data_IF_864934274598
#
_entry.id   IF_864934274598
#
_cell.length_a   1.000
_cell.length_b   1.000
_cell.length_c   1.000
_cell.angle_alpha   90.00
_cell.angle_beta   90.00
_cell.angle_gamma   90.00
#
_symmetry.space_group_name_H-M   'P 1'
#
loop_
_entity.id
_entity.type
_entity.pdbx_description
1 polymer ?
#
# COMPACT_ATOMS: atom_id res chain seq x y z
N UNK A 1 -6.22 19.36 24.35
CA UNK A 1 -5.53 20.51 23.85
C UNK A 1 -6.27 20.12 22.01
N UNK A 2 -6.66 21.05 21.93
CA UNK A 2 -7.19 20.96 20.39
C UNK A 2 -6.01 20.73 19.48
N UNK A 3 -6.19 20.03 18.50
CA UNK A 3 -4.87 19.71 18.05
C UNK A 3 -4.71 20.74 16.58
N UNK A 4 -3.31 21.12 16.89
CA UNK A 4 -3.28 22.32 15.83
C UNK A 4 -3.27 21.50 14.81
N UNK A 5 -3.88 22.26 13.43
CA UNK A 5 -3.25 21.07 12.35
C UNK A 5 -2.10 21.83 11.44
N UNK A 6 -1.29 20.79 11.90
CA UNK A 6 0.50 20.74 11.24
C UNK A 6 0.40 20.23 9.95
N UNK A 7 1.02 20.71 9.00
CA UNK A 7 1.27 20.31 7.81
C UNK A 7 2.29 19.15 7.83
N UNK A 8 2.20 18.38 6.80
CA UNK A 8 2.35 17.05 6.72
C UNK A 8 4.01 16.77 7.35
N UNK A 9 4.98 17.38 7.18
CA UNK A 9 6.07 17.12 7.27
C UNK A 9 6.34 17.61 8.48
N UNK A 10 5.67 17.83 9.63
CA UNK A 10 5.49 18.44 10.83
C UNK A 10 4.66 16.86 11.54
N UNK A 11 3.51 16.57 10.78
CA UNK A 11 3.31 15.36 11.46
C UNK A 11 3.87 13.91 11.27
N UNK A 12 5.02 13.81 10.32
CA UNK A 12 5.36 12.92 9.84
C UNK A 12 6.86 12.80 10.95
N UNK A 13 6.93 13.48 11.59
CA UNK A 13 7.63 14.05 12.62
C UNK A 13 7.67 13.92 13.87
N UNK A 14 6.29 14.23 14.20
CA UNK A 14 6.03 14.33 15.64
C UNK A 14 4.81 13.43 15.81
N UNK A 15 3.96 12.83 15.40
CA UNK A 15 2.77 12.43 15.46
C UNK A 15 2.97 10.78 16.45
N UNK A 16 2.72 10.83 17.56
CA UNK A 16 2.79 9.35 18.28
C UNK A 16 3.76 9.78 19.18
N UNK A 17 4.96 11.05 19.51
CA UNK A 17 5.96 11.59 20.00
C UNK A 17 5.67 12.56 20.20
N UNK A 18 4.59 13.41 20.21
CA UNK A 18 4.58 14.83 20.91
C UNK A 18 5.14 14.98 22.16
N UNK A 19 5.57 14.04 22.92
CA UNK A 19 6.42 14.32 24.33
C UNK A 19 7.34 13.39 24.69
N UNK A 20 8.17 13.32 25.13
CA UNK A 20 9.43 11.89 25.45
C UNK A 20 8.82 11.25 25.84
N UNK A 21 9.62 10.12 25.98
CA UNK A 21 9.30 8.60 26.97
C UNK A 21 9.23 8.80 27.84
N UNK A 22 7.98 8.79 29.07
CA UNK A 22 7.20 9.06 30.31
C UNK A 22 8.29 8.54 31.12
N UNK A 23 9.22 7.44 31.14
CA UNK A 23 9.88 6.66 32.07
C UNK A 23 11.42 7.14 31.97
N UNK A 24 12.09 7.66 30.76
CA UNK A 24 13.15 7.47 30.56
C UNK A 24 13.76 9.19 30.27
N UNK A 25 12.66 10.16 29.40
CA UNK A 25 13.11 11.32 28.94
C UNK A 25 13.44 10.98 27.36
N UNK A 26 13.64 9.99 27.25
CA UNK A 26 14.26 9.71 25.63
C UNK A 26 13.38 10.39 24.66
N UNK A 27 14.49 11.53 23.59
CA UNK A 27 14.01 11.82 22.90
C UNK A 27 13.30 10.84 21.35
N UNK A 28 14.39 10.12 21.43
CA UNK A 28 14.00 9.15 20.27
C UNK A 28 13.11 8.32 20.79
N UNK A 29 12.08 7.55 19.99
CA UNK A 29 10.83 6.42 20.06
C UNK A 29 11.72 4.97 20.28
N UNK A 30 11.60 4.82 21.86
CA UNK A 30 12.61 3.38 22.41
C UNK A 30 12.25 2.66 21.42
N UNK A 31 13.25 1.69 21.57
CA UNK A 31 12.67 0.52 20.58
C UNK A 31 12.67 -0.74 22.10
N UNK A 32 11.06 -1.39 22.34
CA UNK A 32 10.73 -1.69 23.43
C UNK A 32 10.70 -3.52 22.78
N UNK A 33 11.70 -4.10 22.94
CA UNK A 33 11.93 -5.26 22.62
C UNK A 33 11.41 -6.31 23.38
N UNK A 34 9.83 -6.35 23.61
CA UNK A 34 9.54 -7.59 24.64
C UNK A 34 8.70 -8.67 24.53
N UNK A 35 8.14 -9.61 24.69
CA UNK A 35 7.06 -10.00 24.17
C UNK A 35 5.52 -10.16 25.27
N UNK A 36 6.46 -9.91 26.33
CA UNK A 36 5.07 -9.62 27.13
C UNK A 36 5.13 -8.27 28.39
N UNK A 37 3.81 -7.91 29.21
CA UNK A 37 3.82 -6.66 29.58
C UNK A 37 3.13 -7.19 31.61
N UNK A 38 3.62 -6.37 32.67
CA UNK A 38 2.90 -6.92 33.83
C UNK A 38 1.76 -6.17 34.05
N UNK A 39 0.92 -7.02 34.72
CA UNK A 39 -0.38 -6.42 35.43
C UNK A 39 -0.01 -5.70 36.84
N UNK A 40 -0.93 -4.60 36.96
CA UNK A 40 -0.63 -4.31 38.48
C UNK A 40 -1.29 -5.28 39.45
N UNK A 41 -2.50 -5.61 38.55
CA UNK A 41 -2.78 -6.67 39.61
C UNK A 41 -3.86 -7.68 38.72
N UNK A 42 -4.99 -8.41 39.14
CA UNK A 42 -5.76 -9.31 38.35
C UNK A 42 -6.87 -8.72 37.55
N UNK A 43 -7.52 -7.45 39.05
CA UNK A 43 -8.37 -6.64 37.84
C UNK A 43 -8.02 -6.20 37.11
N UNK A 44 -7.00 -5.52 36.43
CA UNK A 44 -6.23 -4.88 35.74
C UNK A 44 -5.98 -5.69 34.33
N UNK A 45 -5.38 -7.19 34.84
CA UNK A 45 -5.45 -8.24 33.67
C UNK A 45 -6.94 -8.69 32.87
N UNK A 46 -7.87 -8.47 33.84
CA UNK A 46 -9.53 -9.41 33.43
C UNK A 46 -9.56 -7.57 32.32
N UNK A 47 -9.45 -6.50 32.96
CA UNK A 47 -10.10 -5.24 31.66
C UNK A 47 -9.15 -5.50 30.70
N UNK A 48 -8.11 -5.45 30.65
CA UNK A 48 -6.88 -5.64 29.41
C UNK A 48 -7.73 -6.16 28.32
N UNK A 49 -7.36 -7.74 28.99
CA UNK A 49 -8.19 -8.88 28.46
C UNK A 49 -9.45 -8.51 27.24
N UNK A 50 -10.72 -7.61 28.59
CA UNK A 50 -11.79 -8.01 28.33
C UNK A 50 -11.81 -6.42 27.56
N UNK A 51 -10.91 -5.89 26.73
CA UNK A 51 -10.94 -4.49 26.23
C UNK A 51 -11.94 -3.02 27.08
N UNK A 52 -11.70 -3.35 27.99
CA UNK A 52 -12.27 -2.50 29.12
C UNK A 52 -11.18 -1.23 29.57
N UNK A 53 -9.61 -1.43 29.26
CA UNK A 53 -8.48 -1.04 29.85
C UNK A 53 -8.04 -1.02 28.37
N UNK A 54 -7.15 0.50 27.66
CA UNK A 54 -6.13 0.16 26.47
C UNK A 54 -5.25 -0.03 27.26
N UNK A 55 -3.75 -0.73 26.47
CA UNK A 55 -2.64 -1.14 26.72
C UNK A 55 -1.92 -2.38 26.26
N UNK A 56 -0.78 -2.29 26.61
CA UNK A 56 -0.33 -3.09 26.38
C UNK A 56 -0.33 -4.71 26.96
N UNK A 57 -0.71 -5.98 26.81
CA UNK A 57 -0.67 -7.32 27.09
C UNK A 57 0.45 -8.41 26.54
N UNK A 58 0.52 -8.27 25.21
CA UNK A 58 1.63 -8.91 24.50
C UNK A 58 2.19 -8.74 23.40
N UNK A 59 3.43 -8.67 23.13
CA UNK A 59 4.25 -7.59 21.65
C UNK A 59 3.69 -8.62 20.51
N UNK A 60 2.83 -9.77 20.35
CA UNK A 60 2.12 -9.77 19.01
C UNK A 60 0.71 -8.64 18.78
N UNK A 61 -0.15 -8.78 19.98
CA UNK A 61 -0.84 -7.51 19.80
C UNK A 61 -0.88 -5.98 19.61
N UNK A 62 -0.06 -5.32 21.14
CA UNK A 62 0.10 -4.26 21.04
C UNK A 62 1.58 -4.07 21.09
N UNK A 63 2.74 -2.99 20.76
CA UNK A 63 3.88 -2.75 21.55
C UNK A 63 3.86 -1.17 21.19
N UNK A 64 4.75 -0.68 22.13
CA UNK A 64 5.05 0.75 22.32
C UNK A 64 5.09 1.19 20.99
N UNK A 65 6.79 0.82 20.48
CA UNK A 65 7.68 0.98 19.28
C UNK A 65 6.36 1.46 18.10
N UNK A 66 5.79 0.12 17.62
CA UNK A 66 5.15 -0.02 17.07
C UNK A 66 3.87 0.63 16.47
N UNK A 67 3.08 0.91 17.97
CA UNK A 67 2.22 1.99 18.16
C UNK A 67 2.78 3.52 17.60
N UNK A 68 3.71 3.66 18.18
CA UNK A 68 3.89 4.98 17.32
C UNK A 68 3.89 4.89 16.05
N UNK A 69 4.81 4.15 15.14
CA UNK A 69 4.23 3.79 13.29
C UNK A 69 3.14 3.80 13.04
N UNK A 70 2.04 2.98 14.44
CA UNK A 70 0.46 2.83 13.92
C UNK A 70 -0.08 4.20 13.19
N UNK A 71 0.24 5.09 14.73
CA UNK A 71 -0.52 6.49 14.66
C UNK A 71 0.14 7.10 13.48
N UNK A 72 0.89 7.23 13.69
CA UNK A 72 1.80 7.99 12.44
C UNK A 72 1.43 8.25 11.15
N UNK A 73 1.29 6.78 10.64
CA UNK A 73 0.81 6.34 9.29
C UNK A 73 -0.79 6.57 9.34
N UNK A 74 -1.43 6.33 10.00
CA UNK A 74 -2.74 6.66 9.98
C UNK A 74 -3.50 7.90 10.37
N UNK A 75 -2.63 8.82 11.31
CA UNK A 75 -2.73 10.50 10.70
C UNK A 75 -2.07 10.96 9.44
N UNK A 76 -0.78 10.39 9.27
CA UNK A 76 -0.39 11.05 7.69
C UNK A 76 -1.76 10.60 6.70
N UNK A 77 -1.76 9.10 6.19
CA UNK A 77 -3.18 8.90 5.58
C UNK A 77 -4.55 9.51 5.56
N UNK A 78 -4.70 9.97 7.02
CA UNK A 78 -5.94 10.77 7.15
C UNK A 78 -6.95 10.41 7.73
N UNK A 79 -6.61 9.09 8.22
CA UNK A 79 -7.21 7.77 9.01
C UNK A 79 -7.35 7.77 10.50
N UNK A 80 -8.41 7.31 11.29
CA UNK A 80 -9.13 7.29 12.49
C UNK A 80 -7.62 6.61 13.08
N UNK A 81 -7.41 4.83 12.33
CA UNK A 81 -6.28 3.83 13.69
C UNK A 81 -5.68 3.54 11.97
N UNK A 82 -4.37 3.00 12.75
CA UNK A 82 -3.49 2.00 11.83
C UNK A 82 -3.24 0.87 12.71
N UNK A 83 -3.28 0.15 11.87
CA UNK A 83 -2.63 -1.30 12.28
C UNK A 83 -1.00 -1.89 12.05
N UNK A 84 0.16 -1.95 12.48
CA UNK A 84 1.22 -2.52 11.88
C UNK A 84 1.32 -4.02 11.64
N UNK A 85 1.98 -4.53 10.46
CA UNK A 85 1.68 -5.99 9.89
C UNK A 85 2.97 -6.62 9.31
N UNK A 86 3.57 -7.82 9.27
CA UNK A 86 4.61 -7.87 8.89
C UNK A 86 5.45 -7.65 7.72
N UNK A 87 4.65 -7.55 6.94
CA UNK A 87 4.69 -7.17 5.30
C UNK A 87 3.38 -6.86 4.74
N UNK A 88 3.07 -6.06 3.70
CA UNK A 88 2.47 -5.69 2.31
C UNK A 88 1.41 -6.64 2.25
N UNK A 89 1.61 -7.68 1.83
CA UNK A 89 1.12 -9.32 2.04
C UNK A 89 -0.08 -9.29 2.65
N UNK A 90 0.44 -9.38 4.11
CA UNK A 90 -0.30 -9.45 5.59
C UNK A 90 -1.50 -8.48 5.57
N UNK A 91 -0.71 -6.96 5.19
CA UNK A 91 -1.65 -5.64 5.15
C UNK A 91 -3.11 -5.99 4.67
N UNK A 92 -2.69 -6.43 2.87
CA UNK A 92 -3.66 -7.02 2.24
C UNK A 92 -4.46 -7.90 2.38
N UNK A 93 -3.90 -8.87 2.72
CA UNK A 93 -4.54 -10.69 3.37
C UNK A 93 -5.44 -10.31 4.58
N UNK A 94 -5.17 -9.23 5.89
CA UNK A 94 -5.35 -9.06 6.76
C UNK A 94 -6.83 -8.59 6.31
N UNK A 95 -6.84 -7.41 5.54
CA UNK A 95 -7.79 -6.54 5.37
C UNK A 95 -8.74 -7.39 4.57
N UNK A 96 -8.73 -8.36 3.71
CA UNK A 96 -9.28 -8.86 2.93
C UNK A 96 -10.16 -9.55 4.15
N UNK A 97 -9.43 -10.97 4.56
CA UNK A 97 -9.98 -12.16 5.76
C UNK A 97 -10.59 -11.49 6.49
N UNK A 98 -10.69 -10.15 7.19
CA UNK A 98 -11.62 -9.08 7.96
C UNK A 98 -12.85 -9.10 6.98
N UNK A 99 -13.26 -8.95 6.28
CA UNK A 99 -14.58 -9.26 6.13
C UNK A 99 -15.24 -10.23 4.78
N UNK A 100 -14.15 -10.79 4.34
CA UNK A 100 -14.47 -11.62 3.48
C UNK A 100 -15.05 -13.47 4.11
N UNK A 101 -15.24 -14.29 3.81
CA UNK A 101 -15.69 -15.54 3.88
C UNK A 101 -16.11 -16.24 3.02
N UNK A 102 -16.22 -17.73 3.37
CA UNK A 102 -16.86 -18.65 2.31
C UNK A 102 -18.16 -18.44 1.56
N UNK A 103 -18.26 -18.45 0.44
CA UNK A 103 -19.10 -18.31 -0.55
C UNK A 103 -19.18 -16.57 -0.58
N UNK A 104 -18.32 -15.83 -0.38
CA UNK A 104 -18.20 -14.21 -0.80
C UNK A 104 -17.54 -13.87 -1.62
N UNK A 105 -18.04 -12.71 -2.34
CA UNK A 105 -16.84 -12.04 -3.52
C UNK A 105 -16.51 -10.56 -3.29
N UNK A 106 -15.47 -10.74 -4.29
CA UNK A 106 -14.88 -9.59 -4.56
C UNK A 106 -14.62 -9.24 -5.73
N UNK A 107 -14.70 -7.90 -5.88
CA UNK A 107 -14.09 -7.32 -7.32
C UNK A 107 -12.71 -6.60 -7.26
N UNK A 108 -11.85 -6.76 -8.19
CA UNK A 108 -10.24 -6.51 -7.91
C UNK A 108 -9.68 -5.64 -9.42
N UNK A 109 -9.35 -4.54 -9.60
CA UNK A 109 -8.28 -4.11 -10.25
C UNK A 109 -7.65 -5.16 -11.07
N UNK A 110 -7.60 -5.17 -12.47
CA UNK A 110 -6.29 -5.63 -13.37
C UNK A 110 -4.83 -5.37 -13.69
N UNK A 111 -5.10 -4.54 -13.00
CA UNK A 111 -3.67 -3.93 -12.97
C UNK A 111 -2.94 -3.98 -11.63
N UNK A 112 -3.04 -4.61 -10.68
CA UNK A 112 -2.33 -5.49 -9.19
C UNK A 112 -1.32 -5.71 -9.55
N UNK A 113 -0.21 -5.20 -8.28
CA UNK A 113 0.73 -6.24 -7.77
C UNK A 113 0.80 -7.44 -8.04
N UNK A 114 1.50 -8.53 -8.73
CA UNK A 114 1.30 -10.00 -9.27
C UNK A 114 1.00 -10.70 -8.01
N UNK A 115 1.40 -10.35 -6.20
CA UNK A 115 1.52 -11.06 -5.24
C UNK A 115 -0.23 -11.10 -5.11
N UNK A 116 -0.92 -9.72 -4.65
CA UNK A 116 -2.25 -9.13 -4.95
C UNK A 116 -3.12 -9.93 -6.03
N UNK A 117 -2.80 -10.25 -7.08
CA UNK A 117 -3.43 -10.54 -8.20
C UNK A 117 -3.58 -11.45 -7.68
N UNK A 118 -2.34 -12.42 -7.06
CA UNK A 118 -2.39 -13.97 -6.99
C UNK A 118 -2.89 -14.02 -5.58
N UNK A 119 -3.24 -13.68 -4.48
CA UNK A 119 -3.81 -13.46 -3.66
C UNK A 119 -5.05 -13.50 -3.72
N UNK A 120 -5.50 -12.73 -4.27
CA UNK A 120 -7.45 -12.61 -4.67
C UNK A 120 -7.92 -14.24 -5.87
N UNK A 121 -6.94 -14.26 -6.91
CA UNK A 121 -7.36 -14.86 -7.54
C UNK A 121 -7.05 -16.34 -7.59
N UNK A 122 -6.23 -16.45 -6.93
CA UNK A 122 -5.82 -17.83 -6.31
C UNK A 122 -5.84 -18.67 -5.16
N UNK A 123 -5.38 -17.89 -4.29
CA UNK A 123 -5.04 -18.19 -2.80
C UNK A 123 -6.70 -17.94 -1.79
N UNK A 124 -7.14 -17.10 -1.98
CA UNK A 124 -9.01 -16.61 -1.33
C UNK A 124 -9.40 -17.22 -2.23
N UNK A 125 -9.79 -17.86 -3.76
CA UNK A 125 -10.22 -18.99 -4.19
C UNK A 125 -10.18 -20.49 -3.30
N UNK A 126 -8.67 -20.70 -3.52
CA UNK A 126 -9.53 -22.01 -2.17
C UNK A 126 -9.89 -21.85 -0.96
N UNK A 127 -9.96 -20.68 -0.63
CA UNK A 127 -10.85 -20.53 0.61
C UNK A 127 -12.17 -20.22 -0.02
N UNK A 128 -12.74 -20.77 -0.51
CA UNK A 128 -14.11 -20.56 -0.90
C UNK A 128 -14.28 -18.56 -1.69
N UNK A 129 -13.34 -17.81 -1.49
CA UNK A 129 -13.80 -16.65 -2.03
C UNK A 129 -14.15 -16.56 -3.30
N UNK A 130 -14.85 -16.08 -4.13
CA UNK A 130 -15.11 -15.90 -5.32
C UNK A 130 -14.41 -14.62 -6.05
N UNK A 131 -13.76 -13.89 -7.19
CA UNK A 131 -13.55 -12.62 -7.33
C UNK A 131 -14.02 -12.35 -8.93
N UNK A 132 -13.94 -11.41 -9.64
CA UNK A 132 -14.00 -10.64 -10.84
C UNK A 132 -12.70 -9.45 -11.09
N UNK A 133 -11.90 -10.25 -11.87
CA UNK A 133 -10.93 -8.90 -12.31
C UNK A 133 -11.03 -8.30 -13.33
N UNK A 134 -11.21 -6.44 -13.08
CA UNK A 134 -12.16 -5.64 -14.50
C UNK A 134 -11.08 -4.65 -13.86
N UNK A 135 -10.72 -3.97 -15.19
CA UNK A 135 -10.36 -2.23 -15.68
C UNK A 135 -11.48 -1.77 -14.63
N UNK A 136 -10.82 -1.27 -13.53
CA UNK A 136 -12.09 -0.12 -12.24
C UNK A 136 -12.15 1.21 -13.08
N UNK A 137 -11.58 1.24 -13.64
CA UNK A 137 -11.72 2.88 -14.48
C UNK A 137 -12.39 2.79 -15.01
N UNK A 138 -13.29 1.35 -15.71
CA UNK A 138 -14.39 1.26 -16.53
C UNK A 138 -15.45 1.32 -15.82
N UNK A 139 -16.25 1.81 -15.77
CA UNK A 139 -17.66 2.00 -14.58
C UNK A 139 -18.31 1.36 -14.47
N UNK A 140 -19.04 1.05 -16.20
CA UNK A 140 -19.93 0.14 -16.48
C UNK A 140 -19.45 -1.90 -16.53
N UNK A 141 -18.01 -1.96 -16.88
CA UNK A 141 -17.84 -2.92 -16.37
C UNK A 141 -17.39 -3.02 -14.95
N UNK A 142 -16.73 -2.02 -14.09
CA UNK A 142 -16.78 -2.41 -12.66
C UNK A 142 -18.60 -2.12 -12.20
N UNK A 143 -19.32 -1.71 -12.21
CA UNK A 143 -20.63 -2.06 -11.54
C UNK A 143 -21.15 -3.21 -12.58
N UNK A 144 -21.37 -3.93 -13.33
CA UNK A 144 -21.82 -4.95 -13.98
C UNK A 144 -20.78 -6.15 -13.36
N UNK A 145 -19.38 -5.95 -12.45
CA UNK A 145 -18.65 -6.85 -12.22
C UNK A 145 -19.08 -7.51 -10.33
N UNK A 146 -20.04 -6.07 -9.94
CA UNK A 146 -20.86 -6.39 -8.46
C UNK A 146 -21.71 -7.52 -8.44
N UNK A 147 -22.04 -8.47 -7.42
CA UNK A 147 -22.64 -9.53 -7.28
C UNK A 147 -23.39 -9.59 -5.78
N UNK A 148 -24.79 -9.87 -5.59
CA UNK A 148 -25.34 -9.71 -4.54
C UNK A 148 -24.43 -10.33 -3.12
N UNK A 149 -23.41 -11.00 -3.44
CA UNK A 149 -22.24 -11.57 -2.45
C UNK A 149 -20.87 -10.61 -2.41
N UNK A 150 -20.88 -9.88 -2.90
CA UNK A 150 -19.85 -8.54 -3.39
C UNK A 150 -19.77 -8.01 -1.83
N UNK A 151 -18.23 -8.06 -1.18
CA UNK A 151 -18.28 -7.15 0.07
C UNK A 151 -17.17 -6.51 0.01
N UNK A 152 -16.11 -6.21 -0.90
CA UNK A 152 -15.44 -5.04 -1.47
C UNK A 152 -14.71 -4.93 -2.79
N UNK A 153 -13.94 -3.49 -3.03
CA UNK A 153 -13.66 -3.39 -4.06
C UNK A 153 -11.93 -2.76 -3.50
N UNK A 154 -11.06 -3.91 -4.45
CA UNK A 154 -9.83 -3.90 -4.32
C UNK A 154 -9.32 -3.10 -5.57
N UNK A 155 -8.06 -2.64 -5.47
CA UNK A 155 -7.48 -1.20 -6.29
C UNK A 155 -5.92 -0.70 -5.82
N UNK A 156 -5.09 -0.96 -6.84
CA UNK A 156 -4.39 0.09 -6.31
C UNK A 156 -4.41 1.62 -6.64
N UNK A 157 -3.68 2.91 -5.98
CA UNK A 157 -3.68 4.08 -6.66
C UNK A 157 -3.04 4.42 -8.18
N UNK A 158 -1.83 3.42 -7.81
CA UNK A 158 -1.14 3.60 -9.02
C UNK A 158 -1.23 1.81 -9.76
N UNK A 159 -1.05 1.71 -10.97
CA UNK A 159 -1.13 0.28 -11.46
C UNK A 159 0.06 -0.53 -11.47
N UNK A 160 0.88 -1.56 -10.99
CA UNK A 160 1.81 -2.41 -11.53
C UNK A 160 1.72 -3.18 -12.42
N UNK A 161 2.74 -2.65 -13.50
CA UNK A 161 3.99 -2.10 -13.59
C UNK A 161 3.99 -1.36 -14.29
N UNK A 162 2.85 -0.16 -14.93
CA UNK A 162 2.63 1.27 -16.19
C UNK A 162 2.62 2.40 -15.08
N UNK A 163 1.97 1.89 -13.93
CA UNK A 163 1.68 3.35 -13.04
C UNK A 163 0.53 3.62 -13.90
N UNK A 164 -0.38 2.82 -13.79
CA UNK A 164 -2.12 3.44 -14.70
C UNK A 164 -2.50 4.14 -13.87
N UNK A 165 -3.26 5.53 -13.64
CA UNK A 165 -4.10 6.64 -12.19
C UNK A 165 -5.36 5.95 -12.32
N UNK A 166 -5.84 5.42 -10.82
CA UNK A 166 -7.32 4.52 -11.10
C UNK A 166 -8.07 6.10 -10.17
N UNK A 167 -8.78 6.13 -10.77
CA UNK A 167 -9.90 7.06 -10.81
C UNK A 167 -10.54 6.71 -9.29
N UNK A 168 -10.54 6.92 -8.24
CA UNK A 168 -10.96 6.86 -6.78
C UNK A 168 -11.98 6.72 -6.40
N UNK A 169 -12.51 8.91 -6.88
CA UNK A 169 -13.39 8.95 -6.39
C UNK A 169 -14.33 8.76 -7.23
N UNK A 170 -14.43 8.08 -8.22
CA UNK A 170 -15.63 7.42 -9.11
C UNK A 170 -16.09 5.92 -8.63
N UNK A 171 -14.88 5.30 -8.26
CA UNK A 171 -14.79 3.91 -8.15
C UNK A 171 -15.53 3.82 -6.51
N UNK A 172 -15.38 4.75 -5.85
CA UNK A 172 -15.86 4.84 -4.34
C UNK A 172 -17.50 5.30 -4.24
N UNK A 173 -17.78 5.96 -5.32
CA UNK A 173 -19.14 6.72 -5.37
C UNK A 173 -19.93 4.89 -5.80
N UNK A 174 -19.27 4.16 -6.98
CA UNK A 174 -20.00 2.80 -6.95
C UNK A 174 -19.87 1.96 -5.81
N UNK A 175 -18.49 1.73 -5.43
CA UNK A 175 -18.66 0.84 -3.94
C UNK A 175 -19.89 1.27 -3.00
N UNK A 176 -19.66 2.47 -2.86
CA UNK A 176 -20.55 2.99 -1.75
C UNK A 176 -22.07 2.94 -2.27
N UNK A 177 -22.51 3.09 -3.49
CA UNK A 177 -23.76 2.69 -3.98
C UNK A 177 -24.33 1.38 -3.73
N UNK A 178 -23.69 0.54 -3.51
CA UNK A 178 -23.84 -1.14 -3.63
C UNK A 178 -23.54 -1.25 -1.69
N UNK A 179 -23.37 -0.45 -1.21
CA UNK A 179 -22.91 -0.96 0.63
C UNK A 179 -22.05 -1.31 0.66
N UNK A 180 -20.83 -1.20 0.04
CA UNK A 180 -19.55 -2.50 -0.19
C UNK A 180 -18.40 -1.14 0.36
N UNK A 181 -16.94 -1.22 0.83
CA UNK A 181 -16.07 -0.68 1.05
C UNK A 181 -14.98 -1.05 0.11
N UNK A 182 -14.35 0.33 -0.47
CA UNK A 182 -13.39 0.25 -0.98
C UNK A 182 -12.18 0.22 -0.30
N UNK A 183 -11.58 -0.54 -0.56
CA UNK A 183 -9.79 -1.21 -0.31
C UNK A 183 -8.45 -0.45 -1.13
N UNK A 184 -7.84 1.08 -0.81
CA UNK A 184 -7.09 1.19 -1.54
C UNK A 184 -5.51 0.42 -0.74
N UNK A 185 -4.63 0.43 -1.84
CA UNK A 185 -3.11 -0.01 -1.72
C UNK A 185 -2.19 0.61 -2.24
N UNK A 186 -2.41 1.80 -1.31
CA UNK A 186 -1.89 3.34 -1.92
C UNK A 186 0.24 3.15 -1.50
N UNK A 187 1.00 1.77 -1.63
CA UNK A 187 1.81 1.97 -1.66
C UNK A 187 2.80 2.56 -2.32
N UNK A 188 2.50 3.24 -3.73
CA UNK A 188 3.23 3.67 -4.92
C UNK A 188 2.85 5.51 -4.48
N UNK A 189 1.39 5.46 -3.95
CA UNK A 189 1.00 6.65 -3.97
C UNK A 189 1.74 7.60 -2.54
N UNK A 190 1.76 6.60 -1.91
CA UNK A 190 2.16 7.29 -0.24
C UNK A 190 1.01 8.06 0.25
N UNK A 191 1.05 8.15 1.51
CA UNK A 191 0.27 9.37 2.15
C UNK A 191 0.80 11.08 1.79
N UNK A 192 1.94 11.15 1.26
CA UNK A 192 2.75 12.52 0.62
C UNK A 192 2.00 13.05 -0.22
N UNK A 193 1.65 12.16 -1.42
CA UNK A 193 1.43 12.55 -2.75
C UNK A 193 -0.27 12.42 -2.76
N UNK A 194 -1.36 11.40 -2.14
CA UNK A 194 -1.97 11.43 -2.10
C UNK A 194 -2.73 10.89 -0.88
N UNK A 195 -3.86 10.90 -0.70
CA UNK A 195 -4.68 10.46 0.76
C UNK A 195 -5.54 9.90 -0.15
N UNK A 196 -6.02 8.28 0.11
CA UNK A 196 -7.11 7.66 -0.92
C UNK A 196 -8.42 7.84 -0.20
N UNK A 197 -7.90 8.17 1.05
CA UNK A 197 -9.25 8.63 2.59
C UNK A 197 -10.16 9.96 2.19
N UNK A 198 -9.75 10.81 1.82
CA UNK A 198 -10.17 12.25 1.30
C UNK A 198 -10.87 11.71 -0.14
N UNK A 199 -10.49 10.86 -0.69
CA UNK A 199 -11.59 10.39 -2.26
C UNK A 199 -12.23 8.96 -2.10
N UNK A 200 -12.59 8.95 -0.47
CA UNK A 200 -13.66 7.85 -0.80
C UNK A 200 -13.27 6.51 -0.31
N UNK A 201 -12.05 6.45 -0.22
CA UNK A 201 -11.51 4.77 0.73
C UNK A 201 -11.54 4.76 1.66
N UNK A 202 -12.61 3.74 1.64
CA UNK A 202 -12.59 3.26 3.88
C UNK A 202 -11.50 2.63 4.18
N UNK A 203 -10.37 2.12 3.66
CA UNK A 203 -9.71 1.03 4.03
C UNK A 203 -8.04 1.33 2.89
N UNK A 204 -7.11 2.11 3.79
CA UNK A 204 -5.82 2.21 3.00
C UNK A 204 -4.80 1.15 3.88
N UNK A 205 -4.23 0.26 2.55
CA UNK A 205 -3.43 -0.48 2.89
C UNK A 205 -1.98 -0.04 2.12
N UNK A 206 -0.54 -0.58 2.96
CA UNK A 206 0.70 0.09 2.39
C UNK A 206 1.60 -1.46 2.56
N UNK A 207 2.62 -1.48 1.52
CA UNK A 207 3.81 -1.96 1.43
C UNK A 207 4.59 -1.46 2.34
N UNK A 208 4.06 -1.20 3.45
CA UNK A 208 5.30 -0.28 3.55
C UNK A 208 7.01 -0.29 3.87
N UNK A 209 7.52 -1.71 3.35
CA UNK A 209 9.11 -2.30 2.59
C UNK A 209 9.29 -1.29 1.79
N UNK A 210 8.31 -0.54 0.92
CA UNK A 210 8.64 0.36 -0.06
C UNK A 210 9.20 1.46 0.17
N UNK A 211 8.17 2.75 -0.45
CA UNK A 211 8.31 4.49 0.09
C UNK A 211 8.82 4.36 1.59
N UNK A 212 7.75 3.96 2.51
CA UNK A 212 7.67 4.28 3.89
C UNK A 212 9.32 3.90 4.10
N UNK A 213 9.64 2.62 4.14
CA UNK A 213 11.06 2.34 4.65
C UNK A 213 11.76 3.05 3.74
N UNK A 214 11.97 2.72 2.21
CA UNK A 214 12.72 3.21 1.22
C UNK A 214 13.97 2.86 1.58
N UNK A 215 14.52 2.06 2.12
CA UNK A 215 16.31 1.51 1.58
C UNK A 215 16.23 0.06 1.69
N UNK A 216 14.69 -0.97 1.36
CA UNK A 216 15.11 -1.67 0.92
C UNK A 216 15.66 -2.94 2.49
N UNK A 217 15.69 -2.13 3.45
CA UNK A 217 16.36 -3.00 4.58
C UNK A 217 15.47 -3.55 5.43
N UNK A 218 13.94 -3.73 5.54
CA UNK A 218 13.11 -3.89 6.68
C UNK A 218 11.95 -4.30 5.96
N UNK A 219 11.15 -5.44 6.18
CA UNK A 219 9.63 -5.76 5.63
C UNK A 219 8.90 -4.96 6.56
N UNK A 220 7.73 -4.57 6.45
CA UNK A 220 6.38 -4.07 7.18
C UNK A 220 5.13 -4.00 6.16
N UNK A 221 4.19 -3.86 6.76
CA UNK A 221 2.88 -3.59 6.62
C UNK A 221 2.22 -3.14 6.93
N UNK A 222 1.09 -2.14 6.76
CA UNK A 222 0.49 -1.27 7.31
C UNK A 222 -1.47 -1.11 6.80
N UNK A 223 -2.07 -0.89 7.45
CA UNK A 223 -3.86 -1.27 7.44
C UNK A 223 -3.86 0.13 8.23
N UNK A 224 -4.80 1.11 7.31
CA UNK A 224 -5.36 2.28 7.94
C UNK A 224 -6.91 2.01 7.61
N UNK A 225 -7.43 2.57 8.67
CA UNK A 225 -8.84 2.52 9.02
C UNK A 225 -9.35 4.08 9.06
N UNK A 226 -10.34 4.33 8.06
CA UNK A 226 -10.97 5.65 7.34
C UNK A 226 -12.04 6.09 8.27
N UNK A 227 -12.33 4.81 9.08
CA UNK A 227 -13.98 5.40 10.01
C UNK A 227 -14.66 5.61 9.41
N UNK A 228 -14.86 5.48 8.33
CA UNK A 228 -16.26 6.33 7.78
C UNK A 228 -17.15 5.56 7.33
N UNK A 229 -16.97 4.14 7.04
CA UNK A 229 -17.80 3.33 6.66
C UNK A 229 -18.87 2.88 7.37
N UNK A 230 -20.18 2.60 7.47
CA UNK A 230 -21.30 2.26 8.58
C UNK A 230 -21.73 0.65 8.56
N UNK A 231 -20.65 0.15 9.15
CA UNK A 231 -20.42 -1.12 9.47
C UNK A 231 -22.21 -1.58 10.16
N UNK A 232 -22.38 -1.23 10.83
CA UNK A 232 -23.81 -1.15 11.44
C UNK A 232 -25.14 -0.95 10.41
N UNK A 233 -25.50 0.02 9.62
CA UNK A 233 -26.06 -0.18 9.23
C UNK A 233 -26.08 -0.97 8.37
N UNK A 234 -24.63 -1.99 7.90
CA UNK A 234 -24.38 -3.01 6.81
C UNK A 234 -24.48 -4.40 7.46
N UNK A 235 -24.68 -4.50 8.70
CA UNK A 235 -24.54 -5.81 9.74
C UNK A 235 -24.73 -7.18 9.35
N UNK A 236 -25.82 -7.11 8.11
CA UNK A 236 -26.24 -8.04 7.82
C UNK A 236 -24.85 -8.47 6.02
N UNK A 237 -24.51 -7.65 5.51
CA UNK A 237 -23.67 -7.74 4.92
C UNK A 237 -22.01 -8.08 5.59
N UNK A 238 -21.83 -7.61 7.00
CA UNK A 238 -20.59 -7.40 7.67
C UNK A 238 -20.60 -7.68 9.11
N UNK A 239 -21.09 -8.99 9.26
CA UNK A 239 -21.77 -9.75 10.34
C UNK A 239 -20.19 -9.81 11.66
N UNK A 240 -19.35 -9.88 10.81
CA UNK A 240 -17.94 -9.86 12.08
C UNK A 240 -17.39 -8.92 12.31
N UNK A 241 -17.86 -7.66 11.77
CA UNK A 241 -18.03 -6.01 12.77
C UNK A 241 -18.75 -5.86 13.42
N UNK A 242 -20.31 -5.80 13.18
CA UNK A 242 -21.67 -5.38 12.75
C UNK A 242 -22.66 -6.00 14.05
N UNK A 243 -22.29 -7.53 14.45
CA UNK A 243 -22.72 -8.58 15.10
C UNK A 243 -21.65 -9.45 16.04
N UNK A 244 -22.54 -9.72 17.30
CA UNK A 244 -21.55 -10.47 18.51
C UNK A 244 -20.91 -11.69 18.03
N UNK A 245 -19.61 -11.25 18.24
CA UNK A 245 -18.26 -11.96 18.29
C UNK A 245 -18.38 -13.40 19.44
N UNK A 246 -18.29 -14.72 18.87
CA UNK A 246 -18.01 -15.14 19.90
C UNK A 246 -16.70 -15.54 20.67
N UNK A 247 -15.43 -15.40 19.99
CA UNK A 247 -14.40 -15.51 20.30
C UNK A 247 -14.13 -13.59 21.52
N UNK A 248 -15.05 -12.69 21.84
CA UNK A 248 -14.84 -11.97 22.29
C UNK A 248 -16.18 -11.94 23.13
N UNK A 249 -16.68 -12.68 24.09
CA UNK A 249 -17.47 -13.06 24.70
C UNK A 249 -18.81 -12.54 24.41
N UNK A 250 -19.20 -12.73 23.26
CA UNK A 250 -20.44 -11.61 22.21
C UNK A 250 -19.78 -10.05 21.73
N UNK A 251 -18.85 -9.29 22.12
CA UNK A 251 -18.77 -7.96 21.76
C UNK A 251 -18.74 -7.95 19.96
N UNK A 252 -19.62 -6.73 20.18
CA UNK A 252 -19.99 -6.11 18.62
C UNK A 252 -18.37 -5.18 18.46
N UNK A 253 -17.72 -5.50 17.36
CA UNK A 253 -16.85 -4.59 17.00
C UNK A 253 -17.14 -3.39 16.93
N UNK A 254 -17.72 -3.10 16.66
CA UNK A 254 -18.49 -1.79 15.71
C UNK A 254 -18.67 -0.93 16.64
N UNK A 255 -19.12 -1.50 18.18
CA UNK A 255 -19.74 -0.71 19.67
C UNK A 255 -18.87 -0.32 20.12
N UNK A 256 -17.80 -1.37 20.58
CA UNK A 256 -16.63 -1.37 21.15
C UNK A 256 -15.47 -0.23 20.74
N UNK A 257 -14.91 -0.53 19.41
CA UNK A 257 -13.87 -0.06 19.14
C UNK A 257 -14.41 1.50 18.08
N UNK A 258 -16.17 1.72 17.64
CA UNK A 258 -16.70 2.78 16.81
C UNK A 258 -15.72 2.84 15.52
N UNK A 259 -15.78 3.95 15.42
CA UNK A 259 -14.98 4.18 14.09
C UNK A 259 -13.75 3.64 13.55
N UNK A 260 -12.92 3.29 14.52
CA UNK A 260 -11.34 1.90 14.70
C UNK A 260 -11.91 0.46 14.65
N UNK A 261 -13.32 0.41 14.22
CA UNK A 261 -13.51 -0.81 14.41
C UNK A 261 -13.11 -2.13 13.38
N UNK A 262 -12.58 -1.67 12.41
CA UNK A 262 -11.79 -2.87 11.26
C UNK A 262 -10.42 -3.29 11.90
N UNK A 263 -9.89 -2.17 12.14
CA UNK A 263 -8.61 -2.48 12.45
C UNK A 263 -8.54 -3.12 14.00
N UNK A 264 -9.63 -2.72 14.49
CA UNK A 264 -9.70 -3.74 16.31
C UNK A 264 -9.46 -4.90 16.06
N UNK A 265 -10.87 -5.48 15.04
CA UNK A 265 -10.89 -7.01 14.40
C UNK A 265 -10.06 -7.14 14.26
N UNK A 266 -9.13 -6.92 13.18
CA UNK A 266 -8.10 -7.75 12.60
C UNK A 266 -7.24 -7.74 14.00
N UNK A 267 -6.96 -6.65 14.39
CA UNK A 267 -5.54 -6.84 15.57
C UNK A 267 -6.24 -7.69 16.75
N UNK A 268 -7.34 -7.88 17.29
CA UNK A 268 -7.92 -8.72 18.27
C UNK A 268 -8.17 -10.61 18.03
N UNK A 269 -8.72 -10.29 16.14
CA UNK A 269 -8.78 -11.89 16.09
C UNK A 269 -7.88 -12.27 14.98
N UNK A 270 -7.79 -11.63 13.71
CA UNK A 270 -7.26 -12.39 12.88
C UNK A 270 -5.43 -12.09 13.24
N UNK A 271 -4.84 -10.82 13.75
CA UNK A 271 -3.20 -10.71 14.09
C UNK A 271 -3.07 -11.80 15.37
N UNK A 272 -4.31 -11.37 16.06
CA UNK A 272 -4.17 -12.97 17.49
C UNK A 272 -3.75 -13.79 17.17
N UNK A 273 -4.69 -14.68 16.07
CA UNK A 273 -4.68 -16.07 15.95
C UNK A 273 -3.55 -16.67 15.02
N UNK A 274 -3.44 -15.22 13.50
CA UNK A 274 -2.48 -16.24 12.67
C UNK A 274 -1.02 -15.36 12.50
N UNK A 275 -0.79 -14.40 13.49
CA UNK A 275 0.99 -14.10 13.98
C UNK A 275 1.29 -13.49 12.91
N UNK A 276 1.26 -12.72 12.30
CA UNK A 276 2.15 -12.14 11.49
C UNK A 276 2.09 -10.55 11.61
N UNK A 277 2.84 -10.65 13.07
CA UNK A 277 3.50 -9.12 13.98
C UNK A 277 4.29 -8.85 12.98
N UNK A 278 4.48 -7.77 13.07
CA UNK A 278 5.47 -6.85 12.92
C UNK A 278 7.08 -6.84 14.09
N UNK A 279 7.91 -6.86 13.64
CA UNK A 279 8.70 -6.54 14.97
C UNK A 279 8.84 -4.98 15.38
N UNK A 280 9.28 -4.90 16.68
CA UNK A 280 9.97 -3.53 17.15
C UNK A 280 11.00 -3.19 16.60
N UNK A 281 12.09 -3.70 16.44
CA UNK A 281 13.07 -3.14 15.36
C UNK A 281 12.56 -2.83 13.94
N UNK A 282 11.88 -3.48 13.87
CA UNK A 282 11.80 -3.01 12.27
C UNK A 282 10.26 -2.02 11.84
N UNK A 283 9.52 -2.19 12.63
CA UNK A 283 8.70 -0.58 13.51
C UNK A 283 9.40 0.62 13.36
N UNK A 284 10.57 0.67 14.62
CA UNK A 284 11.66 1.57 14.31
C UNK A 284 12.57 2.07 12.91
N UNK A 285 12.86 1.03 12.45
CA UNK A 285 13.57 1.59 10.97
C UNK A 285 12.50 2.02 10.33
N UNK A 286 10.90 1.93 9.55
CA UNK A 286 10.36 2.36 9.52
C UNK A 286 9.55 3.55 9.31
N UNK A 287 9.66 3.61 10.80
CA UNK A 287 9.53 4.97 11.81
C UNK A 287 10.54 6.20 11.06
N UNK A 288 11.96 5.71 11.35
CA UNK A 288 13.05 6.42 10.72
C UNK A 288 13.25 6.66 8.97
N UNK A 289 12.58 5.45 8.44
CA UNK A 289 12.46 5.99 6.79
C UNK A 289 11.29 7.03 6.31
N UNK A 290 9.94 7.06 7.93
CA UNK A 290 8.81 7.64 7.60
C UNK A 290 9.30 8.91 7.96
N UNK A 291 10.24 9.72 8.58
CA UNK A 291 10.50 11.13 9.21
C UNK A 291 10.98 11.39 7.78
N UNK A 292 11.71 11.25 6.74
CA UNK A 292 11.79 11.80 5.71
C UNK A 292 11.34 11.35 4.64
N UNK A 293 10.03 10.68 4.58
CA UNK A 293 9.35 10.25 3.28
C UNK A 293 9.02 11.27 2.13
N UNK A 294 8.69 12.68 2.90
CA UNK A 294 8.49 13.70 1.91
C UNK A 294 9.76 14.15 1.29
N UNK A 295 10.64 14.10 1.95
CA UNK A 295 12.11 14.70 1.08
C UNK A 295 12.64 13.48 -0.11
N UNK A 296 11.86 12.55 0.38
CA UNK A 296 12.26 11.34 -0.67
C UNK A 296 11.67 11.10 -1.67
N UNK A 297 10.44 11.28 -1.71
CA UNK A 297 9.50 11.03 -2.24
C UNK A 297 9.50 12.21 -3.42
N UNK A 298 9.38 13.65 -2.84
CA UNK A 298 9.70 14.80 -3.84
C UNK A 298 11.25 14.91 -4.70
N UNK A 299 12.07 14.12 -4.43
CA UNK A 299 13.41 13.65 -5.50
C UNK A 299 13.32 12.53 -6.16
N UNK A 300 12.68 11.70 -5.68
CA UNK A 300 12.01 10.84 -6.71
C UNK A 300 11.21 11.05 -7.25
N UNK A 301 10.20 11.78 -7.69
CA UNK A 301 9.08 12.25 -8.27
C UNK A 301 9.94 13.89 -9.11
N UNK A 302 10.94 14.39 -8.88
CA UNK A 302 11.71 15.29 -9.51
C UNK A 302 12.58 14.62 -10.64
N UNK A 303 13.21 13.37 -9.71
CA UNK A 303 14.50 12.64 -10.66
C UNK A 303 13.52 11.67 -11.99
N UNK A 304 12.22 11.27 -11.42
CA UNK A 304 11.38 10.16 -12.46
C UNK A 304 11.28 11.45 -13.77
N UNK A 305 10.09 12.77 -13.53
CA UNK A 305 9.76 13.53 -14.59
C UNK A 305 11.16 13.82 -15.87
N UNK A 306 12.55 14.05 -14.82
CA UNK A 306 13.54 13.97 -16.00
C UNK A 306 13.91 13.15 -16.71
N UNK A 307 13.82 11.90 -16.41
CA UNK A 307 13.87 10.61 -16.59
C UNK A 307 12.94 10.00 -17.52
N UNK A 308 11.99 10.67 -17.23
CA UNK A 308 10.76 10.12 -18.41
C UNK A 308 11.04 11.76 -19.82
N UNK A 309 11.41 12.38 -19.28
CA UNK A 309 11.17 13.72 -20.32
C UNK A 309 12.62 13.15 -21.26
N UNK A 310 13.52 12.78 -20.85
CA UNK A 310 14.87 11.92 -21.72
C UNK A 310 14.58 11.15 -22.26
N UNK A 311 13.95 9.77 -21.81
CA UNK A 311 13.69 8.38 -22.58
C UNK A 311 12.65 9.22 -23.86
N UNK A 312 11.64 9.56 -23.30
CA UNK A 312 10.59 10.52 -24.67
C UNK A 312 11.20 10.57 -25.91
N UNK A 313 12.99 11.40 -25.67
CA UNK A 313 13.44 12.27 -26.37
C UNK A 313 14.39 10.89 -27.05
N UNK A 314 14.12 10.14 -26.92
CA UNK A 314 15.59 9.15 -27.04
C UNK A 314 14.94 7.98 -28.07
N UNK A 315 16.12 7.79 -29.17
CA UNK A 315 15.42 7.07 -30.36
C UNK A 315 15.31 5.76 -30.71
N UNK A 316 15.58 5.28 -29.25
CA UNK A 316 15.91 3.74 -29.14
C UNK A 316 14.75 3.51 -28.11
N UNK A 317 13.94 4.47 -28.14
CA UNK A 317 12.72 4.23 -26.81
C UNK A 317 11.44 4.12 -27.64
N UNK A 318 10.65 3.25 -28.08
CA UNK A 318 9.71 3.47 -28.60
C UNK A 318 8.09 3.69 -27.93
N UNK A 319 8.10 4.35 -26.91
CA UNK A 319 6.81 4.48 -25.61
C UNK A 319 7.47 4.52 -24.26
N UNK A 320 6.99 5.47 -23.75
CA UNK A 320 7.00 5.60 -22.03
C UNK A 320 5.78 6.02 -21.99
N UNK A 321 5.25 4.90 -20.55
CA UNK A 321 4.40 4.36 -19.61
C UNK A 321 4.46 5.35 -18.74
N UNK A 322 4.01 6.84 -18.83
CA UNK A 322 4.05 7.99 -17.43
C UNK A 322 3.34 8.14 -17.91
N UNK A 323 1.92 8.77 -16.76
CA UNK A 323 1.23 9.40 -16.76
C UNK A 323 0.80 11.03 -16.98
N UNK A 324 2.26 11.34 -16.33
CA UNK A 324 2.31 13.17 -16.41
C UNK A 324 2.56 13.12 -18.05
N UNK A 325 2.87 12.38 -18.64
CA UNK A 325 2.44 12.66 -20.40
C UNK A 325 1.20 12.81 -21.15
N UNK A 326 1.09 14.26 -22.06
CA UNK A 326 -0.06 14.42 -22.07
C UNK A 326 -0.81 13.17 -23.58
N UNK A 327 -0.07 12.39 -23.73
CA UNK A 327 -0.50 11.57 -24.73
C UNK A 327 -1.05 10.13 -24.01
N UNK A 328 -0.69 10.36 -22.63
CA UNK A 328 -1.34 8.84 -21.62
C UNK A 328 -2.98 8.96 -21.23
N UNK A 329 -3.57 7.87 -21.16
CA UNK A 329 -4.48 8.25 -21.37
C UNK A 329 -5.79 8.33 -20.06
N UNK A 330 -4.45 8.52 -18.89
CA UNK A 330 -4.96 8.71 -17.58
C UNK A 330 -4.22 10.51 -17.22
N UNK A 331 -4.25 10.92 -18.05
CA UNK A 331 -3.14 12.54 -17.68
C UNK A 331 -4.22 12.93 -17.21
N UNK A 332 -5.35 12.94 -17.01
CA UNK A 332 -6.44 14.12 -16.46
C UNK A 332 -6.80 13.83 -14.79
N UNK A 333 -6.53 12.30 -14.92
CA UNK A 333 -6.79 12.17 -13.20
C UNK A 333 -5.10 11.87 -13.20
N UNK A 334 -3.94 11.99 -13.69
CA UNK A 334 -2.88 12.31 -12.73
C UNK A 334 -2.90 14.08 -12.31
N UNK A 335 -3.30 14.92 -13.50
CA UNK A 335 -3.25 16.49 -12.94
C UNK A 335 -4.03 16.23 -11.90
N UNK A 336 -5.46 15.47 -11.82
CA UNK A 336 -6.10 15.67 -10.51
C UNK A 336 -5.34 15.37 -9.23
N UNK A 337 -5.19 14.36 -9.05
CA UNK A 337 -4.52 13.80 -7.88
C UNK A 337 -3.13 13.98 -7.66
N UNK A 338 -2.05 14.26 -8.44
CA UNK A 338 -0.90 14.89 -8.26
C UNK A 338 -0.47 15.94 -8.59
N UNK A 339 -1.10 16.93 -8.43
CA UNK A 339 -0.66 18.30 -8.74
C UNK A 339 0.89 18.70 -8.65
N UNK A 340 1.17 18.08 -7.77
CA UNK A 340 3.18 18.17 -7.53
C UNK A 340 3.75 16.85 -8.04
N UNK A 341 3.21 16.01 -9.40
CA UNK A 341 3.90 15.35 -9.85
C UNK A 341 3.50 14.00 -8.78
N UNK A 342 4.00 13.04 -9.54
CA UNK A 342 4.21 11.23 -8.64
C UNK A 342 4.24 10.34 -10.01
N UNK A 343 4.55 8.94 -9.62
CA UNK A 343 4.84 7.99 -10.52
C UNK A 343 6.29 8.16 -10.76
N UNK A 344 7.37 7.90 -9.62
CA UNK A 344 8.50 7.60 -9.98
C UNK A 344 8.95 6.13 -10.31
N UNK A 345 7.87 5.27 -10.14
CA UNK A 345 7.35 3.69 -11.18
C UNK A 345 7.47 3.72 -11.97
N UNK A 346 7.71 3.63 -12.83
CA UNK A 346 7.35 3.53 -14.40
C UNK A 346 8.26 2.36 -15.47
N UNK A 347 7.29 2.34 -16.63
CA UNK A 347 7.53 1.49 -17.16
C UNK A 347 8.11 2.30 -18.99
N UNK A 348 8.85 1.92 -19.35
CA UNK A 348 9.14 1.94 -20.82
C UNK A 348 8.92 0.94 -21.90
N UNK A 349 8.97 1.17 -23.50
CA UNK A 349 9.09 -0.08 -24.21
C UNK A 349 10.59 0.74 -25.19
N UNK A 350 11.23 -0.16 -25.12
CA UNK A 350 12.67 -0.14 -25.91
C UNK A 350 12.28 -0.47 -27.79
N UNK A 351 12.80 -0.23 -28.62
CA UNK A 351 12.57 -0.32 -30.03
C UNK A 351 13.74 -1.83 -29.91
N UNK A 352 12.48 -2.67 -30.39
CA UNK A 352 13.25 -4.30 -30.74
C UNK A 352 12.77 -5.07 -29.85
N UNK A 353 13.07 -6.04 -29.30
CA UNK A 353 12.48 -7.17 -28.57
C UNK A 353 12.82 -6.97 -27.23
N UNK A 354 13.12 -8.49 -26.55
CA UNK A 354 13.77 -9.43 -24.92
C UNK A 354 15.10 -9.03 -25.40
N UNK A 355 15.55 -9.20 -26.72
CA UNK A 355 17.37 -8.87 -26.35
C UNK A 355 17.73 -7.73 -26.08
N UNK A 356 16.80 -6.77 -27.16
CA UNK A 356 17.45 -5.28 -26.95
C UNK A 356 17.17 -5.11 -25.14
N UNK A 357 15.79 -5.30 -24.99
CA UNK A 357 15.42 -5.08 -23.49
C UNK A 357 16.85 -5.40 -22.54
N UNK A 358 17.35 -6.68 -22.72
CA UNK A 358 18.23 -7.45 -22.07
C UNK A 358 19.39 -6.89 -21.89
N UNK A 359 19.68 -6.47 -23.30
CA UNK A 359 20.97 -5.52 -23.59
C UNK A 359 21.42 -4.66 -22.61
N UNK A 360 19.79 -3.83 -23.11
CA UNK A 360 20.18 -2.33 -22.36
C UNK A 360 20.43 -2.66 -20.73
N UNK A 361 19.19 -3.98 -19.86
CA UNK A 361 18.84 -3.95 -18.51
C UNK A 361 20.64 -4.65 -18.30
N UNK A 362 21.59 -5.24 -18.82
CA UNK A 362 22.48 -5.84 -18.67
C UNK A 362 23.79 -4.87 -18.57
N UNK A 363 23.54 -3.94 -19.26
CA UNK A 363 24.89 -2.93 -18.80
C UNK A 363 24.50 -1.71 -17.78
N UNK A 364 23.03 -1.22 -17.75
CA UNK A 364 23.00 -0.23 -16.64
C UNK A 364 23.82 -0.51 -15.04
N UNK A 365 25.14 0.33 -14.74
CA UNK A 365 25.90 0.54 -13.88
C UNK A 365 25.56 0.80 -12.29
N UNK A 366 24.49 1.85 -12.28
CA UNK A 366 23.97 2.45 -11.20
C UNK A 366 22.88 1.86 -11.08
N UNK A 367 21.67 1.27 -12.01
CA UNK A 367 20.76 0.73 -11.44
C UNK A 367 20.82 -0.92 -11.18
N UNK A 368 20.34 -1.15 -10.72
CA UNK A 368 20.37 -2.74 -9.31
C UNK A 368 18.73 -3.18 -10.00
N UNK A 369 19.64 -4.68 -11.02
CA UNK A 369 18.84 -5.82 -11.51
C UNK A 369 17.73 -5.89 -10.57
N UNK A 370 17.16 -6.19 -9.95
CA UNK A 370 16.18 -7.12 -9.04
C UNK A 370 14.61 -6.92 -8.91
N UNK A 371 13.78 -7.69 -7.79
CA UNK A 371 12.67 -7.76 -7.37
C UNK A 371 12.11 -6.70 -6.48
N UNK A 372 12.63 -5.46 -6.51
CA UNK A 372 11.84 -4.87 -5.17
C UNK A 372 11.32 -3.13 -6.28
N UNK A 373 11.05 -2.39 -5.82
CA UNK A 373 10.23 -1.07 -6.48
C UNK A 373 10.71 0.19 -5.00
N UNK A 374 10.94 1.30 -5.53
CA UNK A 374 10.67 2.65 -4.21
C UNK A 374 11.55 2.65 -3.27
N UNK A 375 12.95 2.35 -3.64
CA UNK A 375 14.00 2.15 -2.32
C UNK A 375 14.62 3.40 -3.06
N UNK A 376 15.73 4.23 -2.38
CA UNK A 376 16.65 5.12 -2.65
C UNK A 376 17.08 5.34 -3.51
N UNK A 377 17.61 4.02 -3.76
CA UNK A 377 18.48 3.51 -5.19
C UNK A 377 17.38 2.95 -6.37
N UNK A 378 18.19 3.49 -7.47
CA UNK A 378 17.49 3.44 -8.75
C UNK A 378 17.82 1.67 -9.33
N UNK A 379 16.37 1.28 -9.62
CA UNK A 379 16.18 -0.48 -9.94
C UNK A 379 15.74 -0.21 -11.25
N UNK A 380 15.97 -1.33 -11.82
CA UNK A 380 15.16 -1.79 -12.85
C UNK A 380 14.75 -3.61 -13.27
N UNK A 381 13.76 -3.80 -13.91
CA UNK A 381 13.24 -5.27 -14.13
C UNK A 381 13.03 -5.42 -15.47
N UNK A 382 13.05 -6.68 -15.69
CA UNK A 382 12.16 -6.91 -17.09
C UNK A 382 10.89 -7.66 -16.77
N UNK A 383 9.43 -6.90 -16.73
CA UNK A 383 8.57 -7.46 -16.17
C UNK A 383 8.40 -8.69 -16.80
N UNK A 384 8.27 -8.88 -17.99
CA UNK A 384 7.53 -10.50 -18.65
C UNK A 384 8.39 -11.41 -18.54
N UNK A 385 9.45 -11.53 -17.71
CA UNK A 385 10.50 -12.81 -17.55
C UNK A 385 10.20 -12.73 -15.95
N UNK A 386 10.26 -12.21 -15.15
CA UNK A 386 10.48 -11.96 -13.85
C UNK A 386 8.96 -11.42 -12.97
N UNK A 387 8.64 -10.60 -12.61
CA UNK A 387 7.71 -10.19 -12.10
C UNK A 387 6.34 -10.86 -12.23
N UNK A 388 6.22 -10.91 -13.40
CA UNK A 388 4.59 -11.31 -13.84
C UNK A 388 4.81 -12.81 -15.27
N UNK A 389 5.98 -13.28 -14.73
CA UNK A 389 6.30 -14.23 -15.90
C UNK A 389 5.50 -15.78 -15.85
N UNK A 390 4.70 -15.50 -14.38
CA UNK A 390 3.50 -16.49 -14.59
C UNK A 390 2.42 -16.54 -15.12
N UNK A 391 2.26 -14.99 -15.91
CA UNK A 391 0.99 -14.88 -17.06
C UNK A 391 1.11 -15.58 -18.21
N UNK A 392 0.53 -15.53 -19.12
CA UNK A 392 0.35 -16.22 -20.34
C UNK A 392 0.77 -15.23 -21.08
N UNK A 393 1.58 -15.25 -22.50
CA UNK A 393 1.20 -14.08 -23.59
C UNK A 393 -0.20 -13.22 -23.46
N UNK A 394 -1.17 -13.60 -23.42
CA UNK A 394 -2.65 -12.91 -23.92
C UNK A 394 -2.60 -11.95 -22.74
N UNK A 395 -2.62 -12.75 -21.25
CA UNK A 395 -2.57 -11.65 -20.37
C UNK A 395 -1.81 -10.79 -19.95
N UNK A 396 0.00 -11.02 -20.54
CA UNK A 396 0.30 -10.21 -20.70
C UNK A 396 0.52 -9.09 -21.40
N UNK A 397 -0.12 -9.45 -22.61
CA UNK A 397 -0.50 -8.21 -23.68
C UNK A 397 -2.33 -7.27 -22.99
N UNK A 398 -2.85 -7.98 -22.09
CA UNK A 398 -4.08 -7.24 -21.79
C UNK A 398 -3.49 -6.32 -20.78
N UNK A 399 -2.01 -6.51 -20.45
CA UNK A 399 -2.10 -5.84 -19.15
C UNK A 399 -0.57 -5.11 -19.54
N UNK A 400 -0.68 -4.46 -20.68
CA UNK A 400 0.10 -4.19 -21.76
C UNK A 400 1.37 -4.32 -21.28
N UNK A 401 2.00 -5.68 -21.11
CA UNK A 401 3.24 -5.71 -20.97
C UNK A 401 3.79 -6.45 -22.06
N UNK A 402 5.00 -5.92 -22.43
CA UNK A 402 5.60 -6.84 -23.63
C UNK A 402 6.63 -7.01 -23.72
N UNK A 403 7.35 -7.87 -24.28
CA UNK A 403 9.04 -8.17 -24.54
C UNK A 403 9.78 -7.26 -24.39
N UNK A 404 9.45 -6.05 -24.85
CA UNK A 404 10.30 -4.68 -24.78
C UNK A 404 10.20 -4.36 -23.53
N UNK A 405 9.25 -4.32 -22.91
CA UNK A 405 9.00 -3.73 -21.79
C UNK A 405 9.97 -3.87 -20.62
N UNK A 406 10.52 -2.63 -20.42
CA UNK A 406 11.32 -2.54 -19.07
C UNK A 406 10.92 -1.48 -17.91
N UNK A 407 10.85 -2.23 -16.66
CA UNK A 407 10.55 -1.28 -15.78
C UNK A 407 11.31 -0.64 -14.71
N UNK A 408 11.21 0.49 -14.58
CA UNK A 408 12.22 1.41 -13.89
C UNK A 408 11.55 1.70 -12.26
N UNK A 409 12.20 1.94 -11.44
CA UNK A 409 12.13 2.57 -10.23
C UNK A 409 13.17 3.31 -9.50
N UNK A 410 12.66 4.66 -10.05
CA UNK A 410 13.75 5.90 -10.15
C UNK A 410 14.23 6.34 -8.35
N UNK A 411 15.16 6.60 -8.11
CA UNK A 411 16.11 7.12 -6.76
C UNK A 411 16.25 7.80 -6.85
N UNK A 412 17.14 8.24 -5.75
CA UNK A 412 17.19 9.69 -5.26
C UNK A 412 18.69 10.38 -5.71
N UNK A 413 19.62 9.32 -6.52
CA UNK A 413 20.35 10.22 -6.85
C UNK A 413 20.79 11.11 -7.63
N UNK A 414 21.87 11.65 -7.80
CA UNK A 414 22.20 13.10 -8.90
C UNK A 414 21.62 12.02 -10.06
N UNK A 415 20.73 12.84 -10.61
CA UNK A 415 19.71 12.93 -12.42
C UNK A 415 20.42 12.80 -12.92
N UNK A 416 21.47 13.39 -13.68
CA UNK A 416 22.89 13.26 -14.36
C UNK A 416 23.32 12.45 -14.42
N UNK A 417 23.79 11.56 -13.46
CA UNK A 417 24.37 10.43 -13.16
C UNK A 417 23.41 9.16 -14.05
N UNK A 418 22.08 9.31 -13.38
CA UNK A 418 21.10 8.19 -13.67
C UNK A 418 21.06 8.94 -15.60
N UNK A 419 21.03 9.64 -15.86
CA UNK A 419 20.62 9.92 -17.58
C UNK A 419 22.21 9.60 -18.56
N UNK A 420 22.87 9.75 -17.90
CA UNK A 420 24.33 9.31 -18.18
C UNK A 420 24.56 7.60 -18.23
N UNK A 421 23.76 7.14 -17.11
CA UNK A 421 23.95 5.90 -16.87
C UNK A 421 23.09 5.00 -18.17
N UNK A 422 22.09 5.33 -18.15
CA UNK A 422 20.89 5.23 -18.96
C UNK A 422 21.30 5.34 -20.82
N UNK A 423 22.68 6.75 -21.13
CA UNK A 423 22.68 6.88 -22.28
C UNK A 423 23.71 5.74 -22.53
N UNK A 424 24.69 5.37 -21.70
CA UNK A 424 25.73 4.16 -21.43
C UNK A 424 25.49 2.74 -21.98
N UNK A 425 23.77 2.61 -21.63
CA UNK A 425 23.48 1.43 -21.43
C UNK A 425 22.49 1.09 -22.79
N UNK A 426 21.74 2.44 -23.77
CA UNK A 426 21.54 2.35 -24.92
C UNK A 426 22.88 2.08 -25.88
N UNK A 427 24.08 2.75 -25.74
CA UNK A 427 25.32 1.94 -26.96
C UNK A 427 25.51 0.52 -27.01
N UNK A 428 24.47 -0.46 -26.18
CA UNK A 428 24.48 -1.68 -26.30
C UNK A 428 23.19 -2.56 -27.00
N UNK A 429 22.13 -1.36 -27.12
CA UNK A 429 21.17 -1.63 -28.21
C UNK A 429 21.16 -1.52 -29.39
N UNK A 430 21.15 -2.57 -30.02
CA UNK A 430 21.14 -2.43 -31.64
C UNK A 430 19.66 -1.84 -32.36
#
# INVERSE_FOLDING_TARGET
MAAKNYRFETLQLHVGQEQPDPATDARAVPIYQTTSYVFRNSQHAADRFGLRDAGNIYGRLTNSTQGVFEQRVAVLEGGVAGLAVASGAAAATYALQNILGVGDHIVAADNLYGGSFNLITHTLATQGISNTIVNVNDLAALEAAIQPNTKAIYAETFGNPNSDVTNIDAIAEVAHRHQIPLIIDNTFGTPYLIRPIEHGADVVVHSATKFIGGHGSSLGGVIVDGGKFDWKANADKFPTLAKPDPSYHGAVFADVAGAAAFVTRIRAVILRDTGATISPFNAFILLQGLETLSLRVERHVENALKVVEYLKNNPKVAKVNHPSLPEHPDHALYQKYFPNGGGSIFTFEIKGGQEEAWAFIDHLRIFSLLANVADVKSLVIHPATTTHSQLSPQELEEQHIYPSTIRLSIGTEHVDDLIEALEEAFEYVK
#
